data_IF_337038115211
#
_entry.id   IF_337038115211
#
_cell.length_a   1.000
_cell.length_b   1.000
_cell.length_c   1.000
_cell.angle_alpha   90.00
_cell.angle_beta   90.00
_cell.angle_gamma   90.00
#
_symmetry.space_group_name_H-M   'P 1'
#
loop_
_entity.id
_entity.type
_entity.pdbx_description
1 polymer ?
#
# COMPACT_ATOMS: atom_id res chain seq x y z
N UNK A 1 -19.48 -9.02 -2.29
CA UNK A 1 -19.34 -8.95 -3.98
C UNK A 1 -17.87 -10.23 -4.07
N UNK A 2 -18.07 -11.11 -4.27
CA UNK A 2 -16.93 -12.02 -4.47
C UNK A 2 -16.18 -11.80 -5.91
N UNK A 3 -15.30 -11.59 -5.90
CA UNK A 3 -14.44 -11.45 -7.00
C UNK A 3 -13.59 -13.01 -7.47
N UNK A 4 -13.99 -13.65 -8.03
CA UNK A 4 -13.63 -14.78 -8.41
C UNK A 4 -12.28 -14.87 -9.56
N UNK A 5 -11.38 -15.16 -8.71
CA UNK A 5 -9.60 -15.26 -9.11
C UNK A 5 -9.73 -16.24 -9.96
N UNK A 6 -9.74 -16.36 -11.38
CA UNK A 6 -8.81 -17.93 -12.14
C UNK A 6 -7.56 -17.77 -12.32
N UNK A 7 -6.54 -18.30 -11.23
CA UNK A 7 -5.31 -18.12 -12.14
C UNK A 7 -4.83 -19.09 -12.78
N UNK A 8 -4.60 -18.66 -14.28
CA UNK A 8 -4.41 -19.88 -15.11
C UNK A 8 -2.96 -19.79 -15.33
N UNK A 9 -2.30 -21.21 -15.10
CA UNK A 9 -0.75 -21.31 -14.81
C UNK A 9 -0.79 -21.11 -16.51
N UNK A 10 -0.49 -20.26 -17.09
CA UNK A 10 0.52 -20.41 -18.81
C UNK A 10 0.65 -18.83 -19.02
N UNK A 11 1.80 -18.05 -18.67
CA UNK A 11 2.05 -16.97 -19.28
C UNK A 11 0.96 -16.21 -20.52
N UNK A 12 -0.11 -16.04 -20.45
CA UNK A 12 -0.96 -15.36 -20.97
C UNK A 12 -1.62 -14.15 -20.19
N UNK A 13 -1.64 -12.80 -21.36
CA UNK A 13 -2.25 -11.75 -20.81
C UNK A 13 -3.29 -12.00 -19.83
N UNK A 14 -3.81 -11.28 -18.83
CA UNK A 14 -4.45 -11.69 -17.61
C UNK A 14 -5.65 -10.36 -18.03
N UNK A 15 -6.61 -10.67 -18.91
CA UNK A 15 -7.67 -9.79 -19.13
C UNK A 15 -8.62 -10.05 -17.78
N UNK A 16 -8.71 -8.88 -17.53
CA UNK A 16 -9.45 -8.29 -16.51
C UNK A 16 -10.67 -7.53 -17.34
N UNK A 17 -12.09 -8.34 -17.38
CA UNK A 17 -12.81 -7.86 -17.87
C UNK A 17 -13.52 -6.74 -16.97
N UNK A 18 -13.40 -5.76 -16.98
CA UNK A 18 -14.95 -4.92 -16.05
C UNK A 18 -15.47 -4.92 -17.12
N UNK A 19 -16.90 -4.97 -16.48
CA UNK A 19 -18.13 -4.52 -17.72
C UNK A 19 -18.08 -3.74 -18.42
N UNK A 20 -18.48 -3.72 -19.56
CA UNK A 20 -17.97 -2.23 -20.88
C UNK A 20 -16.47 -1.95 -21.78
N UNK A 21 -16.23 -2.99 -22.23
CA UNK A 21 -15.56 -2.69 -23.70
C UNK A 21 -14.34 -2.22 -23.35
N UNK A 22 -13.55 -1.89 -22.55
CA UNK A 22 -12.22 -1.48 -22.16
C UNK A 22 -11.24 -2.02 -22.16
N UNK A 23 -10.66 -2.61 -23.12
CA UNK A 23 -9.34 -3.76 -22.70
C UNK A 23 -8.52 -2.23 -22.41
N UNK A 24 -8.12 -2.45 -21.08
CA UNK A 24 -6.73 -1.96 -21.02
C UNK A 24 -5.79 -2.49 -21.08
N UNK A 25 -4.73 -1.59 -21.77
CA UNK A 25 -3.26 -2.59 -22.04
C UNK A 25 -2.73 -2.41 -20.77
N UNK A 26 -2.82 -3.36 -19.61
CA UNK A 26 -2.13 -3.56 -18.74
C UNK A 26 -0.82 -3.48 -18.26
N UNK A 27 0.07 -2.43 -18.40
CA UNK A 27 1.52 -3.05 -18.12
C UNK A 27 1.76 -3.92 -17.49
N UNK A 28 2.56 -5.07 -17.63
CA UNK A 28 2.87 -6.23 -16.92
C UNK A 28 2.73 -5.93 -15.36
N UNK A 29 3.90 -5.22 -14.58
CA UNK A 29 4.17 -4.59 -13.45
C UNK A 29 3.31 -3.63 -12.75
N UNK A 30 2.30 -3.19 -13.18
CA UNK A 30 2.07 -1.91 -12.19
C UNK A 30 0.07 -2.53 -11.83
N UNK A 31 0.49 -1.39 -10.62
CA UNK A 31 -1.28 -1.70 -10.01
C UNK A 31 -1.91 -0.53 -10.33
N UNK A 32 -3.39 -0.83 -9.94
CA UNK A 32 -3.95 0.66 -10.31
C UNK A 32 -4.72 0.78 -8.58
N UNK A 33 -4.57 2.32 -8.29
CA UNK A 33 -5.14 3.01 -6.73
C UNK A 33 -6.02 3.31 -7.10
N UNK A 34 -7.03 3.65 -5.62
CA UNK A 34 -8.59 4.20 -5.93
C UNK A 34 -8.64 5.29 -6.79
N UNK A 35 -7.84 6.31 -7.05
CA UNK A 35 -7.59 7.79 -7.93
C UNK A 35 -7.23 7.19 -9.40
N UNK A 36 -7.56 5.80 -9.51
CA UNK A 36 -7.07 5.54 -11.03
C UNK A 36 -5.54 5.62 -11.25
N UNK A 37 -4.90 5.75 -10.32
CA UNK A 37 -3.56 5.94 -11.17
C UNK A 37 -2.99 4.84 -11.28
N UNK A 38 -1.69 4.60 -12.40
CA UNK A 38 -0.78 3.06 -12.36
C UNK A 38 0.26 3.28 -12.05
N UNK A 39 0.51 2.84 -11.22
CA UNK A 39 1.24 2.74 -10.01
C UNK A 39 2.86 1.94 -10.55
N UNK A 40 3.67 1.85 -10.92
CA UNK A 40 4.80 0.20 -11.07
C UNK A 40 5.97 0.50 -9.33
N UNK A 41 4.93 -0.62 -8.93
CA UNK A 41 6.29 -0.87 -7.26
C UNK A 41 8.16 -0.93 -7.92
N UNK A 42 8.30 -1.69 -8.98
CA UNK A 42 9.68 -1.61 -9.58
C UNK A 42 10.13 -0.67 -9.97
N UNK A 43 9.39 0.25 -10.37
CA UNK A 43 9.80 1.55 -11.17
C UNK A 43 9.07 2.85 -10.77
N UNK A 44 9.47 3.07 -9.30
CA UNK A 44 8.40 4.38 -8.75
C UNK A 44 8.60 5.53 -9.59
N UNK A 45 7.64 6.45 -10.03
CA UNK A 45 7.65 7.72 -10.71
C UNK A 45 7.15 8.61 -9.25
N UNK A 46 7.33 9.83 -9.17
CA UNK A 46 7.09 10.87 -8.08
C UNK A 46 5.41 10.90 -8.80
N UNK A 47 5.23 10.95 -10.11
CA UNK A 47 4.05 11.82 -10.38
C UNK A 47 2.41 11.06 -10.15
N UNK A 48 3.35 9.38 -9.78
CA UNK A 48 1.97 8.45 -9.88
C UNK A 48 2.29 8.47 -8.23
N UNK A 49 2.60 9.34 -7.25
CA UNK A 49 2.50 9.41 -5.64
C UNK A 49 1.10 10.48 -5.20
N UNK A 50 0.19 9.73 -4.95
CA UNK A 50 -0.80 10.75 -4.53
C UNK A 50 -1.19 10.43 -2.90
N UNK A 51 -1.15 11.57 -1.96
CA UNK A 51 -1.32 10.90 -0.61
C UNK A 51 -2.43 10.44 -0.61
N UNK A 52 -3.87 10.82 -0.84
CA UNK A 52 -4.86 10.26 -1.03
C UNK A 52 -5.10 8.63 -0.92
N UNK A 53 -4.37 8.31 -2.30
CA UNK A 53 -4.32 6.68 -2.92
C UNK A 53 -3.68 5.63 -1.55
N UNK A 54 -2.59 6.73 -0.95
CA UNK A 54 -1.85 6.23 0.66
C UNK A 54 -2.22 6.48 1.51
N UNK A 55 -3.28 7.30 1.89
CA UNK A 55 -4.06 7.06 3.15
C UNK A 55 -5.11 6.49 2.90
N UNK A 56 -5.70 5.91 1.93
CA UNK A 56 -6.71 5.06 1.35
C UNK A 56 -6.33 3.84 1.71
N UNK A 57 -5.43 3.41 0.98
CA UNK A 57 -4.71 1.97 1.10
C UNK A 57 -4.25 1.65 2.50
N UNK A 58 -3.08 3.02 3.44
CA UNK A 58 -3.48 2.26 4.49
C UNK A 58 -4.25 2.32 5.92
N UNK A 59 -5.23 2.86 5.56
CA UNK A 59 -6.61 2.40 6.33
C UNK A 59 -6.99 1.41 6.46
N UNK A 60 -6.79 0.70 4.92
CA UNK A 60 -7.34 -0.70 4.72
C UNK A 60 -6.63 -2.06 5.12
N UNK A 61 -5.06 -1.58 5.03
CA UNK A 61 -4.35 -2.75 5.47
C UNK A 61 -4.22 -3.12 6.90
N UNK A 62 -4.41 -4.22 7.48
CA UNK A 62 -4.31 -4.73 9.04
C UNK A 62 -2.52 -4.83 8.92
N UNK A 63 -2.60 -3.99 10.14
CA UNK A 63 -1.10 -4.23 11.04
C UNK A 63 -1.03 -5.79 11.51
N UNK A 64 0.48 -6.37 11.58
CA UNK A 64 0.98 -7.74 12.00
C UNK A 64 -0.09 -8.88 11.93
N UNK A 65 -0.28 -8.67 10.61
CA UNK A 65 -1.25 -9.56 9.55
C UNK A 65 -2.72 -9.34 10.18
N UNK A 66 -3.47 -8.87 10.99
CA UNK A 66 -4.13 -8.58 11.87
C UNK A 66 -4.72 -9.52 13.13
N UNK A 67 -3.14 -9.94 13.36
CA UNK A 67 -3.36 -10.91 14.93
C UNK A 67 -3.54 -10.01 15.77
N UNK A 68 -4.29 -8.68 15.68
CA UNK A 68 -5.11 -7.76 16.99
C UNK A 68 -6.24 -8.72 16.96
N UNK A 69 -6.86 -8.37 18.42
CA UNK A 69 -7.96 -8.62 18.49
C UNK A 69 -9.10 -7.81 18.31
N UNK A 70 -8.55 -6.67 17.05
CA UNK A 70 -9.13 -5.86 16.66
C UNK A 70 -8.73 -5.32 15.91
N UNK A 71 -9.58 -4.74 14.78
CA UNK A 71 -8.81 -3.94 13.52
C UNK A 71 -7.61 -2.74 13.85
N UNK A 72 -6.19 -2.92 13.37
CA UNK A 72 -5.82 -1.94 13.61
C UNK A 72 -4.79 -2.03 12.30
N UNK A 73 -5.46 -0.73 11.48
CA UNK A 73 -4.36 -0.30 10.48
C UNK A 73 -2.93 0.15 10.43
N UNK A 74 -2.50 0.10 9.37
CA UNK A 74 -1.25 1.15 9.31
C UNK A 74 -1.70 2.60 9.19
N UNK A 75 -2.82 3.35 8.46
CA UNK A 75 -3.21 4.30 9.29
C UNK A 75 -3.03 4.76 10.18
N UNK A 76 -3.60 3.64 11.44
CA UNK A 76 -3.90 4.06 12.60
C UNK A 76 -2.82 4.11 13.39
N UNK A 77 -1.50 3.63 13.13
CA UNK A 77 -0.22 3.31 13.04
C UNK A 77 0.75 4.54 13.40
N UNK A 78 0.33 5.28 11.96
CA UNK A 78 1.32 6.21 12.03
C UNK A 78 0.57 7.32 12.17
N UNK A 79 -0.87 7.79 12.51
CA UNK A 79 -1.16 8.93 13.16
C UNK A 79 -1.08 8.41 14.46
N UNK A 80 -1.12 7.62 15.35
CA UNK A 80 -0.39 7.05 16.64
C UNK A 80 1.09 7.67 17.19
N UNK A 81 1.94 7.27 16.10
CA UNK A 81 3.17 7.76 16.03
C UNK A 81 3.49 9.21 15.98
N UNK A 82 2.33 9.83 15.14
CA UNK A 82 2.48 11.02 14.83
C UNK A 82 2.20 12.13 16.25
N UNK A 83 1.02 11.81 16.92
CA UNK A 83 0.52 12.27 17.82
C UNK A 83 1.42 12.04 18.95
N UNK A 84 2.05 10.92 18.84
CA UNK A 84 2.85 10.49 19.96
C UNK A 84 4.38 11.37 19.95
N UNK A 85 4.71 11.71 18.81
CA UNK A 85 6.04 12.36 18.62
C UNK A 85 5.84 13.86 19.09
N UNK A 86 4.23 14.49 18.34
CA UNK A 86 3.61 15.74 18.88
C UNK A 86 3.55 15.65 20.78
N UNK A 87 3.13 15.10 21.16
CA UNK A 87 2.97 14.54 22.51
C UNK A 87 4.35 15.25 23.47
N UNK A 88 5.36 14.23 22.97
CA UNK A 88 6.96 14.62 23.48
C UNK A 88 7.03 16.05 22.97
N UNK A 89 6.53 16.49 22.28
CA UNK A 89 7.06 17.97 21.64
C UNK A 89 8.20 18.17 20.88
N UNK A 90 8.52 16.68 20.16
CA UNK A 90 9.04 17.40 18.89
C UNK A 90 8.78 17.97 17.71
N UNK A 91 9.70 18.28 16.79
CA UNK A 91 9.20 19.51 15.97
C UNK A 91 8.22 18.97 14.89
N UNK A 92 7.66 19.67 14.19
CA UNK A 92 6.64 19.46 13.44
C UNK A 92 7.32 18.27 12.26
N UNK A 93 8.48 18.77 11.79
CA UNK A 93 8.69 17.79 10.66
C UNK A 93 9.22 16.50 11.15
N UNK A 94 9.29 15.94 12.62
CA UNK A 94 9.45 14.90 13.57
C UNK A 94 8.39 14.13 13.31
N UNK A 95 7.01 14.70 13.69
CA UNK A 95 6.04 14.44 13.23
C UNK A 95 5.54 14.11 11.97
N UNK A 96 5.46 14.76 10.85
CA UNK A 96 5.62 14.71 9.72
C UNK A 96 6.13 13.09 9.25
N UNK A 97 7.29 13.18 9.77
CA UNK A 97 8.20 11.83 9.22
C UNK A 97 7.63 10.81 9.68
N UNK A 98 7.22 11.05 11.27
CA UNK A 98 6.16 9.55 11.76
C UNK A 98 4.89 9.58 10.97
N UNK A 99 4.22 10.57 11.11
CA UNK A 99 2.85 10.01 10.16
C UNK A 99 3.19 9.59 8.64
N UNK A 100 4.38 9.85 8.41
CA UNK A 100 4.47 9.27 6.78
C UNK A 100 5.88 8.07 6.33
N UNK A 101 6.07 7.96 7.42
CA UNK A 101 7.07 6.75 7.58
C UNK A 101 6.69 5.59 6.89
N UNK A 102 5.76 4.42 7.59
CA UNK A 102 5.08 3.57 6.25
C UNK A 102 4.56 4.16 4.83
N UNK A 103 4.64 5.21 4.23
CA UNK A 103 3.60 5.22 3.60
C UNK A 103 3.96 4.31 2.66
N UNK A 104 5.21 4.13 2.36
CA UNK A 104 5.64 2.54 0.77
C UNK A 104 5.05 1.92 0.94
N UNK A 105 4.56 1.70 2.41
CA UNK A 105 3.50 -0.19 2.50
C UNK A 105 2.25 0.52 1.72
N UNK A 106 2.06 1.11 1.22
CA UNK A 106 0.63 1.31 0.48
C UNK A 106 0.58 1.53 -0.95
N UNK A 107 1.98 0.98 -1.77
CA UNK A 107 2.10 0.14 -3.07
C UNK A 107 2.92 -1.21 -2.69
N UNK A 108 3.62 -1.46 -1.52
CA UNK A 108 4.40 -2.45 -1.35
C UNK A 108 3.90 -3.83 -0.74
N UNK A 109 2.83 -3.09 0.02
CA UNK A 109 2.12 -4.00 1.05
C UNK A 109 2.73 -3.94 2.54
N UNK A 110 2.45 -4.02 3.63
CA UNK A 110 2.71 -4.19 4.77
C UNK A 110 3.49 -5.73 5.42
N UNK A 111 4.93 -5.63 5.70
CA UNK A 111 5.50 -6.95 5.99
C UNK A 111 5.77 -7.07 7.04
N UNK A 112 5.54 -8.32 8.05
CA UNK A 112 6.30 -8.27 9.24
C UNK A 112 7.49 -8.30 9.39
N UNK A 113 8.43 -7.21 10.28
CA UNK A 113 9.09 -7.35 10.63
C UNK A 113 10.52 -8.75 10.47
N UNK A 114 9.90 -10.16 11.33
CA UNK A 114 10.55 -11.02 10.97
C UNK A 114 10.72 -11.50 9.19
N UNK A 115 9.92 -11.01 8.68
CA UNK A 115 10.21 -11.27 6.72
C UNK A 115 10.85 -10.78 6.26
N UNK A 116 10.66 -9.26 6.96
CA UNK A 116 11.35 -7.81 5.98
C UNK A 116 13.30 -8.31 6.10
N UNK A 117 13.84 -8.87 7.35
CA UNK A 117 15.12 -9.40 7.37
C UNK A 117 15.54 -10.93 6.17
N UNK A 118 14.65 -10.80 5.84
CA UNK A 118 15.19 -12.11 4.58
C UNK A 118 14.83 -11.65 3.20
N UNK A 119 14.14 -10.66 2.88
CA UNK A 119 14.45 -9.67 1.71
C UNK A 119 14.68 -8.34 1.77
N UNK A 120 15.97 -8.65 1.48
CA UNK A 120 16.90 -7.56 1.29
C UNK A 120 16.74 -6.59 0.24
N UNK A 121 15.98 -6.47 -0.13
CA UNK A 121 15.34 -5.89 -1.42
C UNK A 121 14.54 -4.94 -0.73
N UNK A 122 14.12 -5.17 0.32
CA UNK A 122 12.67 -4.94 1.33
C UNK A 122 12.81 -4.18 2.27
N UNK A 123 13.86 -4.38 3.03
CA UNK A 123 14.40 -4.48 4.25
C UNK A 123 15.10 -2.88 4.72
#
# INVERSE_FOLDING_TARGET
MYVNRYCTRSGKKCKIYLGSGIVANTRKNEISTINKIRFDPTNPCEDDIDIRDIAHALSMMTRANGHFTEFYSVARHSVNCALEATARGYSKRVALFCLLHDSAESYIGDMTRPLKMHFPLFS
#
